data_IF_022695127256
#
_entry.id   IF_022695127256
#
_cell.length_a   1.000
_cell.length_b   1.000
_cell.length_c   1.000
_cell.angle_alpha   90.00
_cell.angle_beta   90.00
_cell.angle_gamma   90.00
#
_symmetry.space_group_name_H-M   'P 1'
#
loop_
_entity.id
_entity.type
_entity.pdbx_description
1 polymer ?
#
# COMPACT_ATOMS: atom_id res chain seq x y z
N UNK A 1 -12.80 24.14 -41.55
CA UNK A 1 -12.50 22.39 -40.91
C UNK A 1 -12.76 21.36 -42.19
N UNK A 2 -12.33 20.75 -42.54
CA UNK A 2 -12.11 19.76 -43.82
C UNK A 2 -12.71 17.84 -42.73
N UNK A 3 -14.10 17.77 -42.81
CA UNK A 3 -14.43 15.94 -42.20
C UNK A 3 -13.99 15.63 -43.22
N UNK A 4 -12.68 14.94 -42.44
CA UNK A 4 -12.58 13.16 -43.10
C UNK A 4 -13.55 12.22 -42.85
N UNK A 5 -14.15 11.67 -44.20
CA UNK A 5 -14.76 10.56 -43.63
C UNK A 5 -14.05 9.60 -43.62
N UNK A 6 -14.56 8.59 -42.04
CA UNK A 6 -13.57 7.87 -42.09
C UNK A 6 -13.97 6.42 -42.54
N UNK A 7 -12.71 5.82 -43.37
CA UNK A 7 -13.53 4.53 -44.42
C UNK A 7 -14.05 3.78 -43.47
N UNK A 8 -14.39 2.23 -44.23
CA UNK A 8 -15.42 1.42 -43.91
C UNK A 8 -14.65 0.88 -42.45
N UNK A 9 -13.76 0.51 -42.69
CA UNK A 9 -12.77 -0.40 -41.73
C UNK A 9 -12.50 0.45 -40.56
N UNK A 10 -12.34 1.72 -40.62
CA UNK A 10 -12.33 2.66 -39.24
C UNK A 10 -13.62 2.65 -38.59
N UNK A 11 -14.39 2.80 -39.23
CA UNK A 11 -15.74 2.99 -38.78
C UNK A 11 -16.27 1.29 -38.49
N UNK A 12 -16.11 0.04 -38.66
CA UNK A 12 -16.61 -0.98 -38.11
C UNK A 12 -15.42 -1.20 -37.05
N UNK A 13 -13.86 -0.88 -36.71
CA UNK A 13 -13.04 -0.44 -36.03
C UNK A 13 -13.65 -0.01 -34.28
N UNK A 14 -14.33 1.37 -34.80
CA UNK A 14 -14.74 2.09 -34.21
C UNK A 14 -16.07 1.60 -33.50
N UNK A 15 -16.90 0.83 -34.13
CA UNK A 15 -18.11 -0.09 -33.33
C UNK A 15 -17.93 -1.09 -32.67
N UNK A 16 -16.80 -1.53 -32.99
CA UNK A 16 -16.46 -2.62 -32.13
C UNK A 16 -15.72 -2.58 -31.24
N UNK A 17 -14.78 -1.09 -30.97
CA UNK A 17 -14.51 -0.58 -30.02
C UNK A 17 -15.56 0.11 -29.20
N UNK A 18 -16.45 0.69 -29.55
CA UNK A 18 -17.68 0.88 -28.61
C UNK A 18 -18.41 0.17 -27.79
N UNK A 19 -18.55 -1.44 -28.98
CA UNK A 19 -19.60 -2.57 -28.68
C UNK A 19 -18.60 -3.19 -27.17
N UNK A 20 -17.27 -3.19 -27.68
CA UNK A 20 -16.52 -4.03 -26.62
C UNK A 20 -16.40 -2.96 -25.24
N UNK A 21 -16.55 -2.01 -25.45
CA UNK A 21 -16.59 -1.04 -24.40
C UNK A 21 -17.92 -1.01 -23.52
N UNK A 22 -19.03 -1.22 -23.59
CA UNK A 22 -20.05 -1.31 -23.62
C UNK A 22 -20.25 -3.02 -23.04
N UNK A 23 -20.07 -3.74 -23.38
CA UNK A 23 -20.31 -5.09 -23.41
C UNK A 23 -18.85 -5.32 -22.18
N UNK A 24 -18.42 -4.89 -20.89
CA UNK A 24 -17.78 -5.45 -19.74
C UNK A 24 -18.74 -5.55 -19.02
N UNK A 25 -18.52 -6.52 -17.63
CA UNK A 25 -19.30 -7.00 -16.50
C UNK A 25 -19.10 -6.06 -15.83
N UNK A 26 -18.40 -5.07 -15.56
CA UNK A 26 -18.66 -3.77 -14.43
C UNK A 26 -20.00 -2.68 -14.89
N UNK A 27 -20.68 -2.68 -15.95
CA UNK A 27 -21.55 -2.50 -16.90
C UNK A 27 -22.62 -3.25 -16.97
N UNK A 28 -22.69 -3.90 -16.41
CA UNK A 28 -23.91 -5.12 -16.93
C UNK A 28 -24.88 -5.19 -15.59
N UNK A 29 -26.11 -4.60 -16.42
CA UNK A 29 -27.13 -4.79 -15.32
C UNK A 29 -26.95 -5.75 -14.37
N UNK A 30 -27.65 -5.93 -13.09
CA UNK A 30 -27.99 -6.81 -11.71
C UNK A 30 -29.28 -6.88 -11.58
N UNK A 31 -29.99 -7.55 -12.20
CA UNK A 31 -31.27 -7.58 -11.97
C UNK A 31 -31.21 -8.50 -10.08
N UNK A 32 -32.67 -7.71 -9.90
CA UNK A 32 -32.80 -7.43 -8.39
C UNK A 32 -31.73 -6.61 -7.29
N UNK A 33 -30.79 -6.14 -7.54
CA UNK A 33 -30.26 -5.28 -6.53
C UNK A 33 -30.37 -4.15 -6.88
N UNK A 34 -31.20 -3.61 -5.64
CA UNK A 34 -31.69 -2.18 -5.63
C UNK A 34 -31.24 -1.25 -4.41
N UNK A 35 -31.71 -0.01 -4.33
CA UNK A 35 -30.62 0.95 -3.30
C UNK A 35 -31.13 0.52 -2.23
N UNK A 36 -32.02 -0.09 -1.21
CA UNK A 36 -31.78 -0.73 -0.32
C UNK A 36 -31.00 -1.63 0.13
N UNK A 37 -29.89 -2.02 -0.95
CA UNK A 37 -29.23 -2.86 -1.05
C UNK A 37 -27.60 -2.65 -0.63
N UNK A 38 -27.94 -1.10 -1.02
CA UNK A 38 -26.69 -0.18 -0.88
C UNK A 38 -26.06 0.12 0.36
N UNK A 39 -24.68 0.11 0.94
CA UNK A 39 -24.21 1.08 2.41
C UNK A 39 -24.89 2.52 2.35
N UNK A 40 -25.36 2.95 3.09
CA UNK A 40 -26.12 4.51 3.11
C UNK A 40 -24.83 5.22 3.76
N UNK A 41 -23.83 4.50 4.42
CA UNK A 41 -22.79 5.37 5.03
C UNK A 41 -21.74 5.24 3.97
N UNK A 42 -21.33 4.00 3.11
CA UNK A 42 -20.24 4.63 2.11
C UNK A 42 -20.73 5.65 1.10
N UNK A 43 -22.17 5.64 0.83
CA UNK A 43 -22.56 6.29 -0.53
C UNK A 43 -22.74 8.12 0.08
N UNK A 44 -22.79 8.12 1.68
CA UNK A 44 -22.91 10.05 2.29
C UNK A 44 -21.01 9.98 2.15
N UNK A 45 -20.43 9.22 2.65
CA UNK A 45 -18.71 9.67 2.36
C UNK A 45 -18.32 9.42 1.39
N UNK A 46 -18.87 8.97 0.37
CA UNK A 46 -18.90 9.26 -1.30
C UNK A 46 -18.86 10.38 -1.82
N UNK A 47 -19.91 10.66 -1.71
CA UNK A 47 -20.98 12.13 -1.75
C UNK A 47 -19.54 13.09 -0.89
N UNK A 48 -19.36 13.63 0.24
CA UNK A 48 -18.47 13.93 0.60
C UNK A 48 -16.96 14.35 0.16
N UNK A 49 -16.23 12.47 0.08
CA UNK A 49 -15.40 13.31 -0.72
C UNK A 49 -15.58 13.83 -2.05
N UNK A 50 -16.21 13.65 -3.02
CA UNK A 50 -16.41 13.48 -4.28
C UNK A 50 -16.66 15.14 -4.49
N UNK A 51 -17.76 15.86 -3.51
CA UNK A 51 -17.67 17.00 -3.49
C UNK A 51 -16.42 17.86 -3.19
N UNK A 52 -15.00 17.60 -1.94
CA UNK A 52 -14.47 18.02 -1.35
C UNK A 52 -13.36 18.00 -2.17
N UNK A 53 -12.68 16.50 -3.47
CA UNK A 53 -12.45 16.88 -4.23
C UNK A 53 -12.70 17.65 -5.48
N UNK A 54 -13.82 17.96 -5.72
CA UNK A 54 -13.55 18.77 -7.03
C UNK A 54 -13.84 18.36 -8.45
N UNK A 55 -13.72 16.91 -8.59
CA UNK A 55 -13.17 16.50 -10.10
C UNK A 55 -14.17 16.19 -10.54
N UNK A 56 -16.00 16.36 -9.78
CA UNK A 56 -16.98 15.78 -10.63
C UNK A 56 -17.87 16.56 -11.38
N UNK A 57 -17.08 18.00 -11.80
CA UNK A 57 -17.68 19.06 -12.73
C UNK A 57 -18.74 19.52 -12.90
N UNK A 58 -19.92 19.02 -12.15
CA UNK A 58 -21.20 19.56 -11.30
C UNK A 58 -21.37 19.17 -9.82
N UNK A 59 -22.66 20.05 -9.44
CA UNK A 59 -22.52 19.74 -8.21
C UNK A 59 -23.09 18.42 -7.50
N UNK A 60 -22.29 17.83 -6.25
CA UNK A 60 -22.71 16.45 -5.94
C UNK A 60 -23.88 16.05 -5.24
N UNK A 61 -25.25 15.51 -6.10
CA UNK A 61 -26.17 15.14 -6.13
C UNK A 61 -26.60 14.97 -4.77
N UNK A 62 -27.66 14.79 -3.70
CA UNK A 62 -27.80 14.60 -2.07
C UNK A 62 -28.42 13.12 -2.25
N UNK A 63 -29.26 13.54 -3.49
CA UNK A 63 -30.37 12.01 -3.60
C UNK A 63 -29.27 10.78 -4.05
N UNK A 64 -29.22 9.22 -3.45
CA UNK A 64 -28.10 8.44 -3.33
C UNK A 64 -28.49 7.70 -4.87
N UNK A 65 -29.86 7.99 -5.45
CA UNK A 65 -30.24 7.14 -6.85
C UNK A 65 -29.75 8.00 -8.30
N UNK A 66 -29.56 9.28 -7.72
CA UNK A 66 -29.12 10.79 -8.52
C UNK A 66 -27.47 10.75 -8.85
N UNK A 67 -26.90 10.47 -7.67
CA UNK A 67 -25.63 10.56 -7.50
C UNK A 67 -25.02 8.94 -8.52
N UNK A 68 -25.67 7.73 -7.85
CA UNK A 68 -25.37 6.51 -8.88
C UNK A 68 -25.60 6.89 -10.39
N UNK A 69 -26.48 7.31 -10.66
CA UNK A 69 -27.21 7.85 -12.10
C UNK A 69 -26.14 8.68 -12.71
N UNK A 70 -25.35 9.85 -11.64
CA UNK A 70 -24.99 10.74 -12.57
C UNK A 70 -23.28 9.57 -12.11
N UNK A 71 -22.68 8.91 -11.46
CA UNK A 71 -21.75 8.11 -11.62
C UNK A 71 -21.75 6.90 -12.85
N UNK A 72 -22.95 7.06 -13.69
CA UNK A 72 -22.93 5.73 -14.66
C UNK A 72 -23.32 4.60 -13.62
N UNK A 73 -23.81 4.26 -12.84
CA UNK A 73 -24.08 3.23 -12.17
C UNK A 73 -25.24 2.62 -11.62
N UNK A 74 -26.73 3.07 -12.34
CA UNK A 74 -27.89 3.17 -12.79
C UNK A 74 -28.58 3.39 -13.87
N UNK A 75 -28.91 2.85 -14.88
CA UNK A 75 -29.15 2.47 -16.18
C UNK A 75 -29.95 2.02 -16.62
N UNK A 76 -31.48 3.03 -17.25
CA UNK A 76 -32.41 1.91 -17.48
C UNK A 76 -33.23 1.28 -16.46
N UNK A 77 -33.20 1.91 -15.67
CA UNK A 77 -33.95 1.38 -14.50
C UNK A 77 -33.44 0.32 -13.66
N UNK A 78 -31.96 0.11 -13.82
CA UNK A 78 -31.08 -0.93 -13.03
C UNK A 78 -30.16 -0.66 -13.06
N UNK A 79 -29.35 -1.44 -11.82
CA UNK A 79 -27.96 -0.84 -11.54
C UNK A 79 -27.21 -2.16 -12.14
N UNK A 80 -26.19 -1.41 -12.06
CA UNK A 80 -24.82 -2.04 -12.68
C UNK A 80 -23.47 -3.11 -11.53
N UNK A 81 -23.36 -4.02 -12.39
CA UNK A 81 -22.36 -4.72 -11.65
C UNK A 81 -21.00 -3.62 -10.88
N UNK A 82 -20.61 -3.08 -11.16
CA UNK A 82 -19.94 -1.94 -10.85
C UNK A 82 -20.49 -0.94 -9.23
N UNK A 83 -22.14 -1.15 -9.60
CA UNK A 83 -22.63 -0.70 -7.92
C UNK A 83 -22.60 -1.29 -7.02
N UNK A 84 -22.21 -2.92 -7.00
CA UNK A 84 -22.46 -3.97 -6.44
C UNK A 84 -21.30 -3.65 -5.45
N UNK A 85 -19.94 -3.63 -6.88
CA UNK A 85 -18.28 -3.22 -6.35
C UNK A 85 -18.58 -2.01 -5.11
N UNK A 86 -19.18 -0.97 -5.40
CA UNK A 86 -18.26 0.25 -4.88
C UNK A 86 -19.60 0.53 -3.80
N UNK A 87 -20.95 -0.21 -3.56
CA UNK A 87 -21.45 0.67 -2.91
C UNK A 87 -22.74 -0.54 -2.03
N UNK A 88 -23.05 -1.99 -2.22
CA UNK A 88 -23.64 -2.85 -1.86
C UNK A 88 -22.77 -2.85 -0.41
N UNK A 89 -23.86 -3.15 0.79
CA UNK A 89 -23.91 -3.44 2.01
C UNK A 89 -23.01 -4.67 2.07
N UNK A 90 -23.23 -5.75 1.61
CA UNK A 90 -22.77 -7.62 1.24
C UNK A 90 -22.88 -7.37 0.29
N UNK A 91 -21.52 -7.21 -0.67
CA UNK A 91 -21.53 -7.76 -1.84
C UNK A 91 -21.25 -9.04 -2.27
N UNK A 92 -20.70 -9.81 -1.16
CA UNK A 92 -20.69 -11.20 -1.75
C UNK A 92 -22.14 -11.86 -1.74
N UNK A 93 -23.43 -11.73 -1.47
CA UNK A 93 -24.69 -11.83 -1.68
C UNK A 93 -24.91 -11.68 -3.00
N UNK A 94 -24.03 -11.01 -3.95
CA UNK A 94 -24.35 -10.49 -4.81
C UNK A 94 -23.12 -11.44 -6.49
N UNK A 95 -21.99 -11.07 -5.38
CA UNK A 95 -20.40 -11.99 -6.62
C UNK A 95 -19.76 -12.73 -5.52
N UNK A 96 -19.73 -13.63 -5.15
CA UNK A 96 -19.08 -14.39 -3.62
C UNK A 96 -17.67 -14.36 -4.03
N UNK A 97 -17.09 -13.67 -4.74
CA UNK A 97 -15.44 -13.49 -5.02
C UNK A 97 -15.45 -11.84 -4.53
N UNK A 98 -15.57 -11.40 -4.18
CA UNK A 98 -15.98 -9.62 -3.92
C UNK A 98 -15.43 -9.40 -2.11
N UNK A 99 -14.20 -9.33 -2.15
CA UNK A 99 -13.15 -9.72 -0.75
C UNK A 99 -12.24 -9.49 -1.03
N UNK A 100 -11.49 -8.73 -0.06
CA UNK A 100 -9.64 -8.85 0.04
C UNK A 100 -9.51 -9.70 1.43
N UNK A 101 -8.13 -10.31 1.31
CA UNK A 101 -7.70 -11.64 1.77
C UNK A 101 -6.97 -11.22 2.19
N UNK A 102 -6.61 -11.14 3.65
CA UNK A 102 -4.87 -10.83 4.08
C UNK A 102 -4.24 -11.85 5.22
N UNK A 103 -3.38 -12.56 4.27
CA UNK A 103 -2.66 -13.43 5.16
C UNK A 103 -1.07 -13.15 5.84
N UNK A 104 -0.82 -13.76 6.89
CA UNK A 104 0.04 -13.49 7.61
C UNK A 104 0.94 -14.44 7.59
N UNK A 105 2.61 -14.49 7.28
CA UNK A 105 3.09 -16.02 7.36
C UNK A 105 4.37 -16.06 7.51
N UNK A 106 4.93 -17.13 8.11
CA UNK A 106 6.56 -17.29 8.58
C UNK A 106 7.18 -17.10 7.53
N UNK A 107 8.54 -17.07 7.71
CA UNK A 107 9.51 -17.03 6.94
C UNK A 107 9.85 -18.60 6.41
N UNK A 108 8.88 -19.23 6.79
CA UNK A 108 9.06 -21.07 5.94
C UNK A 108 7.49 -21.06 4.75
N UNK A 109 6.81 -20.09 4.92
CA UNK A 109 5.67 -19.82 4.75
C UNK A 109 4.52 -20.44 5.42
N UNK A 110 4.41 -20.84 6.13
CA UNK A 110 3.19 -21.06 7.35
C UNK A 110 2.09 -20.20 7.62
N UNK A 111 0.95 -19.95 7.20
CA UNK A 111 0.07 -19.40 7.16
C UNK A 111 -0.33 -18.63 9.05
N UNK A 112 0.07 -17.54 9.73
CA UNK A 112 -0.16 -17.34 10.77
C UNK A 112 -1.30 -16.69 11.38
N UNK A 113 -2.31 -16.24 9.88
CA UNK A 113 -3.40 -15.34 10.60
C UNK A 113 -3.97 -15.22 9.29
N UNK A 114 -5.44 -15.11 9.13
CA UNK A 114 -5.98 -15.25 7.89
C UNK A 114 -6.97 -14.30 8.29
N UNK A 115 -7.37 -13.25 7.37
CA UNK A 115 -8.55 -11.80 7.69
C UNK A 115 -9.16 -11.78 6.19
N UNK A 116 -10.28 -11.78 6.52
CA UNK A 116 -11.19 -11.57 5.51
C UNK A 116 -11.97 -10.29 5.37
N UNK A 117 -11.88 -9.73 4.55
CA UNK A 117 -12.20 -8.35 4.42
C UNK A 117 -13.72 -8.17 3.28
N UNK A 118 -14.77 -7.86 3.63
CA UNK A 118 -16.04 -8.26 2.81
C UNK A 118 -16.35 -6.50 3.05
N UNK A 119 -17.29 -5.61 1.98
CA UNK A 119 -17.90 -4.49 1.66
C UNK A 119 -17.56 -3.90 0.83
N UNK A 120 -18.07 -2.50 0.25
CA UNK A 120 -18.03 -1.71 -0.74
C UNK A 120 -16.08 -1.63 -0.73
N UNK A 121 -16.37 -1.43 -1.87
CA UNK A 121 -14.74 -1.74 -2.17
C UNK A 121 -13.44 -0.01 -1.55
N UNK A 122 -13.93 0.72 -1.46
CA UNK A 122 -13.47 1.53 -0.68
C UNK A 122 -12.88 1.53 0.41
N UNK A 123 -14.41 1.25 1.22
CA UNK A 123 -14.14 0.90 2.58
C UNK A 123 -13.27 -0.48 2.48
N UNK A 124 -13.26 -1.19 2.14
CA UNK A 124 -12.18 -2.59 1.99
C UNK A 124 -10.92 -2.07 2.04
N UNK A 125 -10.73 -1.65 1.24
CA UNK A 125 -9.29 -0.46 0.84
C UNK A 125 -8.76 0.08 1.72
N UNK A 126 -9.69 0.75 2.52
CA UNK A 126 -8.93 1.55 3.86
C UNK A 126 -8.73 0.58 4.64
N UNK A 127 -9.81 -0.33 4.67
CA UNK A 127 -9.63 -1.43 5.90
C UNK A 127 -8.42 -2.50 5.98
N UNK A 128 -7.75 -2.91 4.53
CA UNK A 128 -6.73 -3.24 3.98
C UNK A 128 -5.55 -2.89 4.46
N UNK A 129 -5.38 -1.15 4.29
CA UNK A 129 -4.11 -0.68 4.32
C UNK A 129 -4.23 -0.42 5.73
N UNK A 130 -5.01 -0.17 6.61
CA UNK A 130 -5.29 -0.46 8.07
C UNK A 130 -4.62 -1.72 8.55
N UNK A 131 -4.98 -2.52 8.09
CA UNK A 131 -4.80 -3.88 8.59
C UNK A 131 -3.33 -4.63 8.44
N UNK A 132 -3.03 -4.02 7.43
CA UNK A 132 -1.76 -4.59 6.60
C UNK A 132 -0.35 -3.66 7.68
N UNK A 133 -0.66 -2.19 8.30
CA UNK A 133 0.25 -1.46 8.94
C UNK A 133 0.06 -2.36 10.09
N UNK A 134 -0.87 -2.49 11.02
CA UNK A 134 -0.86 -2.84 12.09
C UNK A 134 -0.34 -4.58 12.01
N UNK A 135 -0.03 -5.48 10.74
CA UNK A 135 0.49 -6.57 10.65
C UNK A 135 2.08 -6.19 10.14
N UNK A 136 2.63 -5.64 9.93
CA UNK A 136 3.49 -5.03 9.09
C UNK A 136 4.60 -3.99 10.67
N UNK A 137 4.00 -3.51 11.19
CA UNK A 137 4.66 -2.57 12.33
C UNK A 137 5.49 -1.60 11.36
N UNK A 138 5.98 -0.94 13.05
CA UNK A 138 7.55 0.20 12.13
C UNK A 138 8.60 -0.47 12.24
N UNK A 139 9.14 0.37 10.92
CA UNK A 139 10.56 -0.01 11.17
C UNK A 139 11.41 1.32 11.97
N UNK A 140 12.39 1.08 12.52
CA UNK A 140 13.09 1.75 13.46
C UNK A 140 14.25 2.27 12.35
N UNK A 141 14.66 3.82 12.36
CA UNK A 141 15.45 4.59 11.63
C UNK A 141 16.21 5.31 12.57
N UNK A 142 17.78 5.04 12.42
CA UNK A 142 18.49 6.38 13.12
C UNK A 142 18.76 6.99 11.86
N UNK A 143 18.83 8.33 11.17
CA UNK A 143 18.83 9.19 10.22
C UNK A 143 20.38 9.86 10.95
N UNK A 144 21.50 10.12 9.88
CA UNK A 144 22.83 10.15 10.18
C UNK A 144 22.44 11.53 10.73
N UNK A 145 23.24 11.90 11.38
CA UNK A 145 23.22 13.62 12.22
C UNK A 145 21.95 13.58 13.28
N UNK A 146 21.06 12.94 13.33
CA UNK A 146 19.99 12.97 14.47
C UNK A 146 20.29 11.99 15.50
N UNK A 147 19.71 12.60 16.48
CA UNK A 147 20.05 11.32 17.96
C UNK A 147 18.31 11.11 18.12
N UNK A 148 17.71 11.33 17.78
CA UNK A 148 16.43 10.31 17.36
C UNK A 148 15.99 9.40 16.90
N UNK A 149 15.37 8.18 17.12
CA UNK A 149 14.78 7.28 17.05
C UNK A 149 13.97 7.89 16.09
N UNK A 150 13.51 7.28 14.56
CA UNK A 150 12.46 7.80 13.68
C UNK A 150 12.26 6.42 13.60
N UNK A 151 11.07 6.25 13.80
CA UNK A 151 9.79 4.88 13.32
C UNK A 151 8.93 4.96 12.07
N UNK A 152 9.04 4.79 11.08
CA UNK A 152 9.00 4.48 9.74
C UNK A 152 7.88 3.39 9.49
N UNK A 153 7.22 3.28 8.77
CA UNK A 153 6.06 2.14 8.45
C UNK A 153 7.15 1.52 7.71
N UNK A 154 7.06 0.18 7.86
CA UNK A 154 8.09 -1.24 6.96
C UNK A 154 7.76 -0.80 5.13
N UNK A 155 6.44 -0.36 4.80
CA UNK A 155 6.17 0.10 3.37
C UNK A 155 5.84 1.39 3.54
N UNK A 156 5.95 1.91 2.12
CA UNK A 156 5.50 3.06 2.23
C UNK A 156 3.54 3.76 1.96
N UNK A 157 3.34 3.89 2.51
CA UNK A 157 1.57 3.80 2.51
C UNK A 157 1.28 4.19 1.30
N UNK A 158 1.74 5.22 0.61
CA UNK A 158 1.45 5.05 -1.12
C UNK A 158 1.32 3.87 -2.07
N UNK A 159 2.65 3.47 -1.65
CA UNK A 159 2.78 2.12 -2.13
C UNK A 159 1.66 1.17 -2.27
N UNK A 160 1.43 0.92 -0.50
CA UNK A 160 0.44 -0.03 -0.36
C UNK A 160 -1.01 0.30 -0.38
N UNK A 161 -1.37 1.76 -0.67
CA UNK A 161 -2.61 2.12 -1.13
C UNK A 161 -2.91 1.78 -3.13
N UNK A 162 -2.13 1.92 -3.55
CA UNK A 162 -1.86 2.23 -4.63
C UNK A 162 -1.71 0.77 -5.63
N UNK A 163 -1.00 -0.06 -4.79
CA UNK A 163 -1.13 -1.64 -5.46
C UNK A 163 -2.49 -2.28 -4.93
N UNK A 164 -3.14 -1.70 -4.04
CA UNK A 164 -4.51 -2.16 -3.69
C UNK A 164 -5.94 -1.48 -4.49
N UNK A 165 -5.38 -0.34 -4.26
CA UNK A 165 -6.14 0.10 -5.93
C UNK A 165 -6.02 -0.54 -7.39
N UNK A 166 -4.96 -0.81 -7.53
CA UNK A 166 -4.74 -1.17 -8.99
C UNK A 166 -5.05 -2.49 -9.11
N UNK A 167 -5.29 -3.40 -8.11
CA UNK A 167 -5.87 -4.66 -7.34
C UNK A 167 -7.47 -4.41 -7.91
N UNK A 168 -7.46 -4.12 -6.91
CA UNK A 168 -9.50 -3.37 -7.74
C UNK A 168 -9.68 -2.96 -8.66
N UNK A 169 -8.45 -2.10 -9.19
CA UNK A 169 -9.28 -1.05 -10.71
C UNK A 169 -9.21 -2.44 -11.69
N UNK A 170 -7.66 -3.09 -11.96
CA UNK A 170 -7.73 -4.01 -12.87
C UNK A 170 -7.78 -5.14 -12.45
N UNK A 171 -8.83 -5.54 -11.50
CA UNK A 171 -9.01 -7.15 -11.58
C UNK A 171 -10.11 -7.41 -12.10
N UNK A 172 -10.03 -8.98 -12.73
CA UNK A 172 -10.98 -9.34 -13.34
C UNK A 172 -11.92 -9.87 -12.45
N UNK A 173 -13.37 -9.26 -12.54
CA UNK A 173 -13.89 -9.98 -11.54
C UNK A 173 -14.94 -10.89 -11.54
N UNK A 174 -14.98 -11.56 -13.10
CA UNK A 174 -15.58 -12.75 -13.92
C UNK A 174 -14.98 -14.03 -13.49
N UNK A 175 -13.95 -14.02 -12.77
CA UNK A 175 -13.00 -14.59 -12.30
C UNK A 175 -13.47 -15.49 -10.86
N UNK A 176 -13.72 -16.81 -10.79
CA UNK A 176 -14.20 -17.68 -9.97
C UNK A 176 -12.99 -17.52 -8.87
N UNK A 177 -12.05 -17.18 -9.18
CA UNK A 177 -11.08 -17.27 -7.91
C UNK A 177 -11.37 -16.14 -6.75
N UNK A 178 -10.16 -16.54 -5.41
CA UNK A 178 -9.89 -15.37 -4.29
C UNK A 178 -9.51 -14.34 -4.87
N UNK A 179 -10.72 -13.33 -4.13
CA UNK A 179 -10.57 -11.87 -4.55
C UNK A 179 -9.26 -11.53 -5.02
N UNK A 180 -9.26 -9.87 -4.42
CA UNK A 180 -7.64 -9.38 -3.71
C UNK A 180 -7.11 -10.34 -2.79
N UNK A 181 -5.86 -11.00 -2.65
CA UNK A 181 -4.78 -11.69 -1.67
C UNK A 181 -3.82 -10.90 -1.87
N UNK A 182 -3.85 -10.75 -0.15
CA UNK A 182 -2.57 -9.81 0.41
C UNK A 182 -1.88 -10.98 1.26
N UNK A 183 -0.68 -11.44 1.04
CA UNK A 183 0.50 -12.33 1.87
C UNK A 183 1.10 -11.47 2.37
N UNK A 184 1.64 -11.47 3.70
CA UNK A 184 2.77 -10.63 4.25
C UNK A 184 3.51 -11.84 4.92
N UNK A 185 4.77 -11.38 4.42
CA UNK A 185 6.09 -12.53 4.64
C UNK A 185 7.02 -11.47 5.87
N UNK A 186 7.99 -11.79 6.27
CA UNK A 186 8.78 -10.98 7.26
C UNK A 186 9.71 -10.12 6.80
N UNK A 187 9.68 -10.09 5.74
CA UNK A 187 10.69 -9.00 4.42
C UNK A 187 10.01 -8.89 3.21
N UNK A 188 8.86 -9.30 3.47
CA UNK A 188 7.94 -8.48 1.98
C UNK A 188 6.51 -9.21 1.86
N UNK A 189 5.65 -8.25 1.37
CA UNK A 189 4.51 -8.70 1.03
C UNK A 189 3.97 -8.64 -0.41
N UNK A 190 3.19 -9.27 -0.88
CA UNK A 190 2.35 -9.68 -2.30
C UNK A 190 1.58 -9.81 -2.03
N UNK A 191 0.73 -8.68 -2.93
CA UNK A 191 -1.02 -8.43 -3.55
C UNK A 191 -1.12 -9.28 -4.90
N UNK A 192 -1.84 -10.23 -4.70
CA UNK A 192 -2.50 -10.79 -6.22
C UNK A 192 -3.50 -10.25 -6.18
N UNK A 193 -4.00 -9.96 -7.58
CA UNK A 193 -5.52 -10.27 -8.04
C UNK A 193 -5.56 -10.96 -9.39
N UNK A 194 -6.65 -11.89 -9.51
CA UNK A 194 -6.86 -12.48 -10.93
C UNK A 194 -6.91 -11.08 -12.16
N UNK A 195 -6.91 -11.22 -12.99
CA UNK A 195 -6.68 -10.35 -13.93
C UNK A 195 -5.16 -10.49 -15.26
N UNK A 196 -5.08 -9.88 -15.79
CA UNK A 196 -3.79 -10.07 -17.32
C UNK A 196 -3.10 -8.70 -17.24
N UNK A 197 -2.00 -8.64 -17.90
CA UNK A 197 -1.78 -7.67 -18.07
C UNK A 197 -2.01 -6.83 -19.75
N UNK A 198 -2.15 -5.76 -20.19
CA UNK A 198 -2.31 -5.79 -21.69
C UNK A 198 -1.27 -6.77 -22.25
N UNK A 199 -2.15 -7.52 -23.56
CA UNK A 199 -1.25 -8.26 -24.63
C UNK A 199 -0.51 -7.44 -25.17
N UNK A 200 1.51 -8.29 -24.88
CA UNK A 200 2.41 -8.17 -25.50
C UNK A 200 3.06 -7.53 -23.77
N UNK A 201 2.56 -6.85 -23.14
CA UNK A 201 3.16 -6.30 -21.55
C UNK A 201 3.82 -7.22 -21.05
N UNK A 202 4.92 -7.12 -20.40
CA UNK A 202 5.44 -7.66 -19.00
C UNK A 202 5.18 -7.28 -17.72
N UNK A 203 5.74 -7.45 -17.04
CA UNK A 203 5.55 -7.17 -15.48
C UNK A 203 6.32 -5.65 -14.98
N UNK A 204 7.59 -5.32 -16.14
CA UNK A 204 8.85 -4.75 -16.10
C UNK A 204 8.59 -3.47 -16.80
N UNK A 205 7.46 -3.28 -17.63
CA UNK A 205 7.00 -2.36 -18.29
C UNK A 205 5.67 -1.70 -17.74
N UNK A 206 5.40 -2.17 -16.82
CA UNK A 206 4.17 -0.97 -15.63
C UNK A 206 5.37 0.10 -14.91
N UNK A 207 6.75 -0.73 -14.54
CA UNK A 207 7.90 0.60 -14.28
C UNK A 207 8.17 1.82 -15.31
N UNK A 208 7.66 1.59 -16.32
CA UNK A 208 7.80 2.90 -17.50
C UNK A 208 6.15 3.31 -17.79
N UNK A 209 6.75 4.70 -17.94
CA UNK A 209 5.61 5.61 -18.03
C UNK A 209 4.54 4.60 -19.54
N UNK A 210 3.54 5.27 -19.19
CA UNK A 210 2.38 4.54 -19.60
C UNK A 210 1.08 4.90 -19.73
N UNK A 211 -0.04 5.21 -20.87
CA UNK A 211 -1.14 5.95 -20.55
C UNK A 211 -2.18 4.66 -19.77
N UNK A 212 -2.58 5.19 -18.68
CA UNK A 212 -3.43 4.63 -17.58
C UNK A 212 -5.23 3.68 -18.27
N UNK A 213 -5.00 2.40 -18.50
CA UNK A 213 -5.91 1.79 -19.21
C UNK A 213 -6.55 0.72 -17.80
N UNK A 214 -7.30 1.12 -17.23
CA UNK A 214 -7.91 0.38 -16.16
C UNK A 214 -9.50 -0.55 -17.29
N UNK A 215 -8.93 -1.81 -16.56
CA UNK A 215 -9.99 -3.35 -16.91
C UNK A 215 -11.04 -2.81 -16.50
N UNK A 216 -11.75 -2.10 -15.36
CA UNK A 216 -13.12 -1.97 -15.00
C UNK A 216 -12.97 0.25 -14.93
N UNK A 217 -13.29 0.74 -15.79
CA UNK A 217 -13.21 2.14 -15.99
C UNK A 217 -14.67 3.09 -15.14
N UNK A 218 -15.47 2.24 -14.83
CA UNK A 218 -16.53 3.22 -13.93
C UNK A 218 -15.97 2.69 -12.44
N UNK A 219 -15.77 1.64 -12.45
CA UNK A 219 -14.77 1.14 -10.93
C UNK A 219 -13.80 2.40 -10.70
N UNK A 220 -12.63 2.87 -11.55
CA UNK A 220 -12.00 3.28 -11.62
C UNK A 220 -12.00 4.99 -11.70
N UNK A 221 -13.04 5.35 -12.40
CA UNK A 221 -13.76 6.71 -12.05
C UNK A 221 -14.21 7.09 -10.69
N UNK A 222 -14.76 6.13 -10.19
CA UNK A 222 -14.98 6.48 -8.81
C UNK A 222 -14.08 6.42 -7.90
N UNK A 223 -13.01 5.72 -7.68
CA UNK A 223 -11.71 6.04 -6.98
C UNK A 223 -10.91 6.92 -7.36
N UNK A 224 -10.88 7.44 -9.01
CA UNK A 224 -10.33 8.62 -9.23
C UNK A 224 -11.05 10.31 -9.10
N UNK A 225 -12.70 10.10 -8.48
CA UNK A 225 -13.67 10.93 -7.85
C UNK A 225 -13.02 11.13 -6.51
N UNK A 226 -12.79 10.22 -5.93
CA UNK A 226 -12.71 10.64 -4.37
C UNK A 226 -11.04 10.18 -4.01
N UNK A 227 -10.47 11.21 -5.29
CA UNK A 227 -8.81 11.26 -4.92
C UNK A 227 -7.83 10.00 -4.45
N UNK A 228 -8.55 9.18 -4.66
CA UNK A 228 -7.79 7.46 -4.48
C UNK A 228 -7.52 7.06 -5.12
N UNK A 229 -6.84 7.34 -6.58
CA UNK A 229 -6.39 7.37 -7.63
C UNK A 229 -5.92 8.61 -8.88
N UNK A 230 -4.86 8.45 -9.23
CA UNK A 230 -4.69 9.16 -10.54
C UNK A 230 -4.55 8.88 -11.83
N UNK A 231 -5.54 9.40 -13.07
CA UNK A 231 -5.47 8.73 -14.34
C UNK A 231 -4.37 8.74 -15.07
N UNK A 232 -3.22 9.89 -13.86
CA UNK A 232 -1.85 10.23 -15.31
C UNK A 232 -1.03 8.55 -15.87
N UNK A 233 -1.24 7.65 -15.72
CA UNK A 233 -0.62 6.65 -15.86
C UNK A 233 1.11 6.56 -14.70
N UNK A 234 1.29 7.44 -13.82
CA UNK A 234 2.29 7.22 -13.08
C UNK A 234 2.55 6.51 -11.77
N UNK A 235 1.02 5.56 -11.28
CA UNK A 235 1.34 5.08 -10.34
C UNK A 235 2.56 4.01 -9.98
N UNK A 236 2.85 3.46 -10.75
CA UNK A 236 3.85 2.54 -10.68
C UNK A 236 5.41 3.38 -10.33
N UNK A 237 5.44 4.17 -11.16
CA UNK A 237 6.77 4.78 -11.06
C UNK A 237 6.75 5.53 -10.04
N UNK A 238 5.64 5.88 -9.51
CA UNK A 238 5.73 6.94 -8.06
C UNK A 238 5.95 5.35 -6.90
N UNK A 239 5.10 4.32 -6.79
CA UNK A 239 5.67 3.15 -6.13
C UNK A 239 6.85 2.87 -6.51
N UNK A 240 7.39 2.73 -7.24
CA UNK A 240 9.41 2.76 -7.34
C UNK A 240 10.05 3.69 -6.50
N UNK A 241 9.60 5.28 -6.97
CA UNK A 241 9.81 6.14 -6.43
C UNK A 241 10.29 6.32 -4.62
N UNK A 242 9.00 5.48 -4.30
CA UNK A 242 8.38 6.34 -2.67
C UNK A 242 9.24 4.97 -2.04
N UNK A 243 9.17 3.36 -2.82
CA UNK A 243 10.06 2.52 -1.89
C UNK A 243 11.70 2.55 -2.03
N UNK A 244 12.03 3.09 -3.39
CA UNK A 244 13.58 3.71 -3.25
C UNK A 244 13.86 5.06 -2.42
N UNK A 245 12.48 5.75 -1.83
CA UNK A 245 13.00 6.98 -0.69
C UNK A 245 13.44 6.19 0.63
N UNK A 246 12.64 4.74 1.07
CA UNK A 246 12.77 4.62 2.10
C UNK A 246 13.90 3.52 2.16
N UNK A 247 14.82 3.13 1.56
CA UNK A 247 15.82 2.55 1.01
C UNK A 247 15.35 0.92 0.77
N UNK A 248 14.30 0.20 0.66
CA UNK A 248 13.87 -0.28 0.07
C UNK A 248 14.09 -1.26 -1.18
N UNK A 249 14.16 -2.23 -1.74
CA UNK A 249 14.40 -2.85 -2.62
C UNK A 249 13.60 -2.75 -3.73
N UNK A 250 13.60 -2.54 -5.25
CA UNK A 250 12.56 -2.06 -5.72
C UNK A 250 11.58 -3.37 -5.86
N UNK A 251 10.15 -2.41 -6.48
CA UNK A 251 9.14 -3.33 -5.81
C UNK A 251 9.01 -4.30 -7.43
N UNK A 252 7.88 -5.07 -7.26
CA UNK A 252 8.37 -6.35 -8.63
C UNK A 252 6.57 -6.60 -9.19
N UNK A 253 6.33 -6.46 -10.41
CA UNK A 253 5.38 -7.01 -10.84
C UNK A 253 5.62 -8.77 -11.76
N UNK A 254 4.72 -9.07 -11.57
CA UNK A 254 4.59 -10.65 -12.17
C UNK A 254 3.22 -10.79 -12.68
N UNK A 255 3.10 -11.37 -14.29
CA UNK A 255 1.80 -11.30 -14.57
C UNK A 255 2.11 -12.93 -15.12
N UNK A 256 1.20 -14.34 -14.42
CA UNK A 256 1.07 -15.25 -15.02
C UNK A 256 -0.68 -15.99 -14.40
N UNK A 257 -0.44 -16.96 -15.63
CA UNK A 257 -1.66 -18.05 -14.85
C UNK A 257 -3.49 -17.11 -14.57
N UNK A 258 -3.57 -15.95 -15.33
CA UNK A 258 -4.41 -15.05 -15.30
C UNK A 258 -4.40 -14.08 -13.93
N UNK A 259 -3.54 -14.21 -13.10
CA UNK A 259 -3.48 -12.97 -11.83
C UNK A 259 -1.94 -12.34 -12.34
N UNK A 260 -2.15 -10.92 -11.44
CA UNK A 260 -1.46 -9.93 -11.32
C UNK A 260 -0.93 -10.07 -10.04
N UNK A 261 0.87 -9.59 -9.55
CA UNK A 261 1.36 -10.23 -8.35
C UNK A 261 1.71 -8.48 -8.35
N UNK A 262 1.86 -7.71 -7.33
CA UNK A 262 2.90 -6.57 -7.02
C UNK A 262 3.42 -7.64 -5.41
N UNK A 263 4.86 -7.61 -5.35
CA UNK A 263 5.78 -7.65 -4.18
C UNK A 263 6.42 -6.22 -4.01
N UNK A 264 5.78 -6.27 -2.89
CA UNK A 264 6.84 -4.98 -1.99
C UNK A 264 7.73 -5.39 -0.98
N UNK A 265 8.65 -5.09 -0.75
CA UNK A 265 10.15 -5.47 0.05
C UNK A 265 9.66 -4.49 1.06
N UNK A 266 10.34 -4.98 2.39
CA UNK A 266 10.06 -3.92 3.85
C UNK A 266 11.24 -2.94 3.54
N UNK A 267 11.79 -1.80 3.88
CA UNK A 267 12.26 -1.04 4.05
C UNK A 267 13.51 -1.73 4.98
N UNK A 268 14.28 -1.56 5.10
CA UNK A 268 15.39 -2.28 5.34
C UNK A 268 15.71 -1.73 7.10
N UNK A 269 15.12 -2.39 8.18
CA UNK A 269 15.54 -1.88 9.36
C UNK A 269 17.12 -1.02 9.41
N UNK A 270 17.13 0.20 9.46
CA UNK A 270 17.74 1.10 9.31
C UNK A 270 18.74 1.09 10.85
N UNK A 271 19.53 0.12 11.10
CA UNK A 271 20.66 -0.36 11.54
C UNK A 271 21.92 0.83 11.01
N UNK A 272 21.89 1.66 10.74
CA UNK A 272 22.62 2.42 11.60
C UNK A 272 23.17 2.05 12.43
N UNK A 273 24.23 1.66 12.64
CA UNK A 273 24.80 1.58 14.14
C UNK A 273 25.70 3.03 13.83
N UNK A 274 24.96 3.71 15.89
CA UNK A 274 25.49 4.83 15.45
C UNK A 274 26.83 5.21 15.20
N UNK A 275 27.11 6.88 14.73
CA UNK A 275 28.08 7.01 14.36
C UNK A 275 29.45 6.61 15.06
N UNK A 276 29.77 5.28 15.58
CA UNK A 276 30.11 5.46 16.67
C UNK A 276 31.57 5.64 16.56
N UNK A 277 32.53 5.81 16.59
CA UNK A 277 33.80 6.39 16.43
C UNK A 277 34.46 4.89 17.05
N UNK A 278 35.44 4.31 15.49
CA UNK A 278 36.03 3.04 15.77
C UNK A 278 36.12 2.71 17.27
N UNK A 279 37.05 3.66 18.18
CA UNK A 279 37.08 3.10 19.42
C UNK A 279 36.13 2.73 20.37
N UNK A 280 34.60 3.57 20.08
CA UNK A 280 33.54 3.29 21.01
C UNK A 280 33.32 1.50 20.31
N UNK A 281 33.02 1.48 19.17
CA UNK A 281 32.88 0.09 18.27
C UNK A 281 33.80 -0.89 19.01
N UNK A 282 35.25 -0.66 19.62
CA UNK A 282 35.93 -1.64 19.89
C UNK A 282 35.74 -2.04 21.23
N UNK A 283 35.59 -0.79 21.31
CA UNK A 283 35.34 -1.02 23.01
C UNK A 283 33.98 -1.89 23.32
N UNK A 284 32.34 -1.91 22.74
CA UNK A 284 31.79 -1.85 22.99
C UNK A 284 31.80 -4.14 22.59
N UNK A 285 32.42 -4.17 21.84
CA UNK A 285 32.57 -5.56 20.83
C UNK A 285 33.42 -6.31 22.17
N UNK A 286 34.39 -5.57 23.03
CA UNK A 286 35.34 -5.97 24.52
C UNK A 286 34.62 -6.24 25.41
N UNK A 287 33.16 -5.80 25.29
CA UNK A 287 32.31 -5.86 26.78
C UNK A 287 31.59 -7.49 26.81
N UNK A 288 32.05 -8.29 27.92
CA UNK A 288 31.04 -9.32 28.08
C UNK A 288 29.86 -9.26 28.22
N UNK A 289 28.70 -10.05 28.67
CA UNK A 289 27.09 -9.60 28.29
C UNK A 289 27.36 -9.60 29.98
N UNK A 290 26.19 -8.27 30.01
CA UNK A 290 25.48 -8.21 32.03
C UNK A 290 27.55 -7.48 32.41
N UNK A 291 28.21 -7.10 31.80
CA UNK A 291 29.50 -6.78 32.17
C UNK A 291 29.07 -5.22 32.73
N UNK A 292 29.70 -5.18 34.05
CA UNK A 292 29.93 -3.31 34.59
C UNK A 292 30.76 -2.64 34.29
N UNK A 293 30.91 -1.03 34.04
CA UNK A 293 32.42 -1.12 33.89
C UNK A 293 32.21 0.64 34.93
N UNK A 294 33.48 0.87 34.46
CA UNK A 294 33.37 2.60 34.96
C UNK A 294 34.34 3.22 33.59
N UNK A 295 34.47 4.75 34.34
CA UNK A 295 35.13 5.78 33.23
C UNK A 295 36.82 4.99 33.34
N UNK A 296 37.03 5.12 34.27
CA UNK A 296 38.43 4.31 34.04
C UNK A 296 38.93 3.31 32.98
N UNK A 297 37.96 2.03 32.69
CA UNK A 297 38.07 0.61 32.61
C UNK A 297 38.04 1.08 31.05
N UNK A 298 36.34 2.22 30.17
CA UNK A 298 36.66 2.78 29.37
C UNK A 298 37.87 3.52 28.21
N UNK A 299 38.50 4.50 29.40
CA UNK A 299 39.65 5.17 29.64
C UNK A 299 41.25 4.29 29.08
N UNK A 300 40.79 3.66 29.81
CA UNK A 300 42.61 2.52 29.45
C UNK A 300 41.70 1.59 28.15
N UNK A 301 40.78 0.79 27.88
CA UNK A 301 40.43 -0.01 26.77
C UNK A 301 40.76 1.45 25.34
N UNK A 302 39.96 2.65 25.52
CA UNK A 302 40.15 2.97 24.34
C UNK A 302 41.35 3.76 24.48
N UNK A 303 42.20 4.13 24.96
CA UNK A 303 43.32 4.90 25.07
C UNK A 303 43.15 6.21 24.46
N UNK A 304 42.20 6.89 25.73
CA UNK A 304 41.61 8.60 25.88
C UNK A 304 41.96 8.76 27.13
N UNK A 305 42.08 10.43 27.48
CA UNK A 305 41.39 11.08 28.75
C UNK A 305 40.61 10.36 29.57
N UNK A 306 40.09 10.38 30.13
CA UNK A 306 38.92 10.77 31.19
C UNK A 306 37.66 11.46 30.68
N UNK A 307 38.16 12.55 30.31
CA UNK A 307 37.34 13.34 30.15
C UNK A 307 36.71 13.19 28.92
N UNK A 308 37.68 12.68 27.80
CA UNK A 308 37.32 11.98 26.50
C UNK A 308 36.32 10.83 26.54
N UNK A 309 36.82 10.09 27.76
CA UNK A 309 35.97 8.91 27.87
C UNK A 309 34.40 8.87 28.29
N UNK A 310 34.45 10.54 29.15
CA UNK A 310 33.34 10.71 30.07
C UNK A 310 32.33 11.27 28.80
N UNK A 311 32.58 11.94 27.82
CA UNK A 311 32.17 12.24 26.36
C UNK A 311 31.70 11.07 25.86
N UNK A 312 32.37 10.33 25.15
CA UNK A 312 32.05 8.77 24.85
C UNK A 312 31.11 8.22 25.22
N UNK A 313 31.05 7.80 26.51
CA UNK A 313 30.06 6.92 27.44
C UNK A 313 28.98 8.01 27.41
N UNK A 314 28.72 9.05 27.68
CA UNK A 314 27.87 10.27 27.31
C UNK A 314 26.82 10.26 25.99
N UNK A 315 27.41 10.04 25.15
CA UNK A 315 27.07 9.58 23.94
C UNK A 315 26.46 8.24 24.13
N UNK A 316 27.16 7.41 24.08
CA UNK A 316 26.93 5.77 24.32
C UNK A 316 25.32 5.70 25.01
N UNK A 317 25.48 6.41 26.12
CA UNK A 317 23.92 6.46 26.92
C UNK A 317 22.85 7.05 26.10
N UNK A 318 23.10 8.80 25.59
CA UNK A 318 22.00 8.79 24.41
C UNK A 318 21.76 8.16 23.91
N UNK A 319 22.77 7.76 22.80
CA UNK A 319 22.14 6.40 22.01
C UNK A 319 21.18 4.85 22.52
N UNK A 320 21.15 5.47 23.96
CA UNK A 320 20.66 3.83 24.84
C UNK A 320 21.29 2.79 24.42
N UNK A 321 22.73 2.83 23.82
CA UNK A 321 23.71 1.41 23.92
C UNK A 321 24.31 1.03 25.14
N UNK A 322 23.81 1.98 26.24
CA UNK A 322 24.53 1.45 28.08
C UNK A 322 23.17 2.26 28.94
N UNK A 323 23.49 1.79 29.85
CA UNK A 323 22.48 2.24 31.18
C UNK A 323 23.88 2.73 32.27
N UNK A 324 23.47 3.87 33.09
CA UNK A 324 24.14 4.61 33.56
C UNK A 324 23.53 4.26 35.18
N UNK A 325 24.49 4.07 36.09
CA UNK A 325 24.10 3.22 37.66
C UNK A 325 24.72 4.06 38.71
N UNK A 326 24.18 4.82 39.46
CA UNK A 326 25.04 5.80 40.78
C UNK A 326 25.40 7.01 40.28
N UNK A 327 25.69 7.61 41.05
CA UNK A 327 26.44 9.15 40.62
C UNK A 327 27.88 9.46 41.73
N UNK A 328 28.34 10.60 40.76
CA UNK A 328 29.91 10.94 41.00
C UNK A 328 30.54 9.35 40.91
N UNK A 329 31.85 9.21 41.77
CA UNK A 329 32.86 8.54 41.63
C UNK A 329 32.42 6.99 41.44
N UNK A 330 30.95 6.90 42.02
CA UNK A 330 30.57 5.35 42.23
C UNK A 330 29.56 5.06 40.57
N UNK A 331 29.83 5.81 39.65
CA UNK A 331 29.35 5.15 38.61
C UNK A 331 29.67 4.90 37.96
N UNK A 332 28.72 3.60 37.54
CA UNK A 332 28.75 2.19 36.65
C UNK A 332 28.27 2.46 35.27
N UNK A 333 28.48 1.74 34.31
CA UNK A 333 27.57 1.61 32.86
C UNK A 333 27.87 0.11 32.82
N UNK A 334 26.69 -0.58 31.91
CA UNK A 334 25.97 -1.39 31.89
C UNK A 334 25.70 -1.24 30.34
N UNK A 335 25.95 -2.29 29.50
CA UNK A 335 25.44 -2.77 27.98
C UNK A 335 23.99 -2.85 28.08
N UNK A 336 23.08 -2.33 27.56
CA UNK A 336 21.79 -2.47 27.34
C UNK A 336 21.45 -3.42 26.39
N UNK A 337 20.48 -4.60 27.07
CA UNK A 337 20.44 -5.86 25.95
C UNK A 337 19.33 -5.42 24.72
#
# INVERSE_FOLDING_TARGET
>A
MRTVRATHDQSSRLVERSAAALDRWEREPLPGFGIEDCDTTELKQAQVEIAKAGRFGIEVPEANKELLTKLYLYRNGQFSNAAVVLFAREPRAWAPNLAVRITTHTADGEATSDLMLEGPAVRMLREAVAAIQQRTGLSVAFPKGQLERVERPAYPLYALREGLVNAMVHRDYESSGVGVHVRIFPEHLVITNPGALPKGWKGSDLGRKHESRPANPDIARVFYLRELMDQLGLGAQRIIAECKSLGAKAPAWKAEKGSVTLSLFSAPAVTTSPDLSPRQQNFLKSLKNGQAFKVGDYSAIAKVSERQARRDLADLEKLSLLERHGAGPSTVYRQRR
#
